data_IF_074250384612
#
_entry.id   IF_074250384612
#
_cell.length_a   1.000
_cell.length_b   1.000
_cell.length_c   1.000
_cell.angle_alpha   90.00
_cell.angle_beta   90.00
_cell.angle_gamma   90.00
#
_symmetry.space_group_name_H-M   'P 1'
#
loop_
_entity.id
_entity.type
_entity.pdbx_description
1 polymer ?
#
# COMPACT_ATOMS: atom_id res chain seq x y z
N UNK A 1 1.74 3.79 -0.80
CA UNK A 1 1.15 4.03 -2.50
C UNK A 1 1.70 3.74 -3.13
N UNK A 2 2.44 4.96 -3.54
CA UNK A 2 3.06 5.30 -4.80
C UNK A 2 3.90 3.26 -5.55
N UNK A 3 4.52 2.34 -4.32
CA UNK A 3 5.03 1.39 -5.12
C UNK A 3 3.30 0.64 -6.13
N UNK A 4 2.57 0.67 -5.25
CA UNK A 4 1.18 -0.07 -5.77
C UNK A 4 0.85 0.37 -6.91
N UNK A 5 0.70 1.86 -7.21
CA UNK A 5 0.66 2.13 -8.70
C UNK A 5 1.76 2.06 -9.50
N UNK A 6 2.59 2.52 -9.20
CA UNK A 6 3.74 1.89 -10.07
C UNK A 6 3.61 0.37 -10.70
N UNK A 7 3.24 -0.77 -9.75
CA UNK A 7 3.37 -2.06 -10.13
C UNK A 7 1.94 -2.39 -10.86
N UNK A 8 0.96 -1.16 -10.64
CA UNK A 8 -0.72 -1.49 -11.67
C UNK A 8 -0.12 -1.57 -12.86
N UNK A 9 0.35 -0.50 -13.71
CA UNK A 9 1.12 -0.09 -14.96
C UNK A 9 2.64 -1.20 -15.05
N UNK A 10 2.91 -1.77 -14.27
CA UNK A 10 4.20 -3.00 -15.10
C UNK A 10 3.95 -4.00 -15.63
N UNK A 11 3.96 -3.86 -16.77
CA UNK A 11 3.99 -5.26 -17.97
C UNK A 11 4.80 -5.87 -17.37
N UNK A 12 5.86 -5.99 -17.47
CA UNK A 12 7.32 -6.75 -16.66
C UNK A 12 6.40 -7.73 -15.50
N UNK A 13 5.76 -7.57 -14.46
CA UNK A 13 5.18 -7.78 -13.70
C UNK A 13 3.90 -8.94 -13.97
N UNK A 14 2.92 -8.47 -15.18
CA UNK A 14 1.90 -9.11 -16.08
C UNK A 14 2.82 -10.17 -16.80
N UNK A 15 3.67 -10.08 -17.24
CA UNK A 15 4.18 -10.93 -18.08
C UNK A 15 5.07 -12.07 -16.86
N UNK A 16 5.90 -11.95 -15.99
CA UNK A 16 6.46 -12.81 -15.16
C UNK A 16 5.41 -13.18 -14.31
N UNK A 17 4.19 -13.19 -13.59
CA UNK A 17 3.27 -13.11 -12.79
C UNK A 17 1.94 -14.09 -13.15
N UNK A 18 1.92 -13.08 -14.31
CA UNK A 18 0.18 -13.12 -14.84
C UNK A 18 -0.84 -12.01 -14.40
N UNK A 19 -1.74 -11.50 -15.36
CA UNK A 19 -2.82 -10.74 -15.15
C UNK A 19 -3.42 -10.91 -13.72
N UNK A 20 -3.88 -12.03 -13.84
CA UNK A 20 -5.18 -12.88 -12.55
C UNK A 20 -4.07 -12.54 -10.73
N UNK A 21 -2.97 -12.65 -10.87
CA UNK A 21 -2.16 -12.99 -9.60
C UNK A 21 -2.01 -11.14 -9.39
N UNK A 22 -1.55 -10.41 -10.59
CA UNK A 22 -1.12 -8.73 -10.33
C UNK A 22 -2.12 -8.26 -9.90
N UNK A 23 -3.55 -8.16 -10.08
CA UNK A 23 -5.01 -8.20 -9.68
C UNK A 23 -5.09 -8.33 -8.62
N UNK A 24 -4.93 -9.13 -7.92
CA UNK A 24 -5.12 -9.79 -6.42
C UNK A 24 -4.34 -9.02 -5.85
N UNK A 25 -2.92 -9.30 -6.08
CA UNK A 25 -2.00 -8.36 -5.51
C UNK A 25 -2.26 -6.82 -5.35
N UNK A 26 -2.72 -6.42 -6.47
CA UNK A 26 -3.03 -4.76 -6.37
C UNK A 26 -3.72 -4.32 -5.22
N UNK A 27 -5.07 -5.65 -5.46
CA UNK A 27 -6.42 -5.26 -4.86
C UNK A 27 -6.11 -5.12 -3.07
N UNK A 28 -5.16 -6.24 -2.82
CA UNK A 28 -5.06 -6.45 -1.47
C UNK A 28 -4.01 -5.83 -1.00
N UNK A 29 -3.21 -4.95 -1.83
CA UNK A 29 -2.09 -4.18 -1.29
C UNK A 29 -2.61 -2.70 -1.10
N UNK A 30 -3.61 -2.30 -1.85
CA UNK A 30 -4.39 -0.84 -1.98
C UNK A 30 -5.32 -1.09 -0.78
N UNK A 31 -5.74 -2.22 -0.10
CA UNK A 31 -6.75 -2.51 1.26
C UNK A 31 -6.01 -2.46 2.65
N UNK A 32 -4.61 -3.15 2.67
CA UNK A 32 -3.56 -2.85 3.28
C UNK A 32 -3.08 -1.58 3.76
N UNK A 33 -2.69 -0.85 2.53
CA UNK A 33 -2.68 0.62 2.62
C UNK A 33 -3.56 1.42 3.18
N UNK A 34 -4.64 1.34 2.74
CA UNK A 34 -5.66 2.25 3.65
C UNK A 34 -6.29 1.95 4.87
N UNK A 35 -6.29 0.65 5.67
CA UNK A 35 -6.26 0.59 6.83
C UNK A 35 -5.34 1.13 7.51
N UNK A 36 -3.60 0.72 7.01
CA UNK A 36 -2.72 1.70 7.71
C UNK A 36 -2.70 3.13 7.55
N UNK A 37 -2.73 3.66 6.71
CA UNK A 37 -3.06 5.46 6.67
C UNK A 37 -4.29 5.47 7.53
N UNK A 38 -5.18 5.09 7.97
CA UNK A 38 -6.29 5.48 8.66
C UNK A 38 -5.96 4.99 10.30
N UNK A 39 -4.95 4.46 10.08
CA UNK A 39 -4.57 4.28 11.44
C UNK A 39 -3.47 5.16 12.26
N UNK A 40 -3.63 5.99 13.30
CA UNK A 40 -3.00 6.87 14.47
C UNK A 40 -2.08 5.91 15.04
N UNK A 41 -0.61 5.62 14.54
CA UNK A 41 0.29 4.96 14.99
C UNK A 41 1.30 5.41 16.37
N UNK A 42 1.41 4.60 17.13
CA UNK A 42 2.16 4.87 18.84
C UNK A 42 3.74 5.93 18.13
N UNK A 43 3.76 5.30 17.26
CA UNK A 43 5.15 6.91 16.62
C UNK A 43 4.43 8.51 16.37
N UNK A 44 3.48 8.30 15.87
CA UNK A 44 2.37 9.22 15.67
C UNK A 44 1.78 10.46 17.25
N UNK A 45 1.55 9.43 17.70
CA UNK A 45 1.06 9.82 19.24
C UNK A 45 2.44 10.45 20.42
N UNK A 46 3.81 9.70 20.50
CA UNK A 46 4.58 10.04 20.84
C UNK A 46 5.15 10.93 20.24
N UNK A 47 5.09 11.63 19.33
CA UNK A 47 5.93 12.78 18.26
C UNK A 47 5.05 13.98 18.63
N UNK A 48 3.92 13.94 18.15
CA UNK A 48 2.75 14.87 18.35
C UNK A 48 1.97 15.10 19.72
N UNK A 49 1.45 13.90 19.91
CA UNK A 49 0.40 14.42 21.56
C UNK A 49 1.40 15.16 22.10
N UNK A 50 2.63 14.92 22.68
CA UNK A 50 3.45 16.41 23.78
C UNK A 50 3.45 17.20 23.09
N UNK A 51 3.43 17.40 22.13
CA UNK A 51 3.79 19.44 21.29
C UNK A 51 2.62 20.14 21.44
N UNK A 52 1.16 19.78 21.55
CA UNK A 52 0.14 20.05 21.22
C UNK A 52 -0.39 20.65 23.03
#
# INVERSE_FOLDING_TARGET
GEAITLAEGSELLRESLGEHIVHSIIQNKTMEWDEYRATVTDYEISRYLPIL
#
